data_IF_671486989018
#
_entry.id   IF_671486989018
#
_cell.length_a   1.000
_cell.length_b   1.000
_cell.length_c   1.000
_cell.angle_alpha   90.00
_cell.angle_beta   90.00
_cell.angle_gamma   90.00
#
_symmetry.space_group_name_H-M   'P 1'
#
loop_
_entity.id
_entity.type
_entity.pdbx_description
1 polymer ?
#
# COMPACT_ATOMS: atom_id res chain seq x y z
N UNK A 1 -2.86 19.71 -7.96
CA UNK A 1 -2.55 18.83 -8.65
C UNK A 1 -2.13 16.77 -8.03
N UNK A 2 -3.58 16.32 -7.94
CA UNK A 2 -3.55 15.14 -7.08
C UNK A 2 -2.88 13.83 -7.41
N UNK A 3 -1.54 13.93 -7.43
CA UNK A 3 -0.83 12.76 -7.78
C UNK A 3 -0.84 11.39 -6.66
N UNK A 4 -1.86 10.93 -6.61
CA UNK A 4 -2.06 10.01 -5.26
C UNK A 4 -1.88 8.46 -5.05
N UNK A 5 -1.99 8.05 -6.49
CA UNK A 5 -2.12 6.18 -7.03
C UNK A 5 -1.32 5.68 -6.00
N UNK A 6 0.50 5.65 -6.01
CA UNK A 6 1.32 4.92 -5.53
C UNK A 6 1.31 4.88 -3.70
N UNK A 7 0.33 5.55 -3.44
CA UNK A 7 1.15 6.15 -2.07
C UNK A 7 0.07 5.75 -0.80
N UNK A 8 -1.39 5.23 -1.37
CA UNK A 8 -2.29 5.52 -0.76
C UNK A 8 -2.54 4.89 0.18
N UNK A 9 -1.68 3.20 0.19
CA UNK A 9 -1.61 2.47 1.55
C UNK A 9 -0.93 2.84 2.50
N UNK A 10 0.14 3.59 2.66
CA UNK A 10 0.73 4.04 3.46
C UNK A 10 0.21 4.81 3.93
N UNK A 11 -0.72 5.72 3.86
CA UNK A 11 -1.01 6.75 4.13
C UNK A 11 -2.39 6.66 4.80
N UNK A 12 -2.86 5.70 4.38
CA UNK A 12 -4.42 4.27 5.70
C UNK A 12 -3.56 3.73 6.22
N UNK A 13 -2.41 3.59 6.13
CA UNK A 13 -1.69 2.70 7.65
C UNK A 13 -1.02 3.92 8.42
N UNK A 14 -1.09 5.17 7.90
CA UNK A 14 -0.52 5.98 9.12
C UNK A 14 -1.60 6.68 9.33
N UNK A 15 -2.98 6.95 9.31
CA UNK A 15 -4.12 7.43 9.66
C UNK A 15 -4.40 6.44 10.75
N UNK A 16 -4.48 4.75 10.63
CA UNK A 16 -5.13 3.69 11.44
C UNK A 16 -3.57 3.65 12.60
N UNK A 17 -2.68 3.87 12.35
CA UNK A 17 -1.50 3.77 13.40
C UNK A 17 -2.21 4.25 14.81
N UNK A 18 -2.04 3.17 15.54
CA UNK A 18 -2.19 2.93 17.00
C UNK A 18 -3.92 2.26 17.13
N UNK A 19 -4.43 2.28 15.94
CA UNK A 19 -6.13 1.31 16.24
C UNK A 19 -5.26 -0.04 16.34
N UNK A 20 -5.66 -0.29 17.40
CA UNK A 20 -6.10 -2.22 17.94
C UNK A 20 -6.71 -2.78 17.00
N UNK A 21 -6.44 -4.02 16.60
CA UNK A 21 -6.93 -5.33 15.68
C UNK A 21 -7.39 -6.52 16.38
N UNK A 22 -8.55 -6.73 16.24
CA UNK A 22 -9.83 -6.37 15.16
C UNK A 22 -10.31 -5.28 15.43
N UNK A 23 -10.36 -4.45 14.49
CA UNK A 23 -11.04 -3.00 13.94
C UNK A 23 -12.19 -3.01 13.12
N UNK A 24 -13.57 -2.25 13.46
CA UNK A 24 -14.92 -2.39 12.41
C UNK A 24 -14.75 -1.12 11.68
N UNK A 25 -15.75 -1.55 10.36
CA UNK A 25 -15.55 -0.43 9.65
C UNK A 25 -16.09 0.79 10.35
N UNK A 26 -16.45 1.15 10.83
CA UNK A 26 -17.01 2.72 11.31
C UNK A 26 -15.44 2.86 11.90
N UNK A 27 -14.52 2.18 12.64
CA UNK A 27 -13.60 2.78 13.75
C UNK A 27 -12.66 3.09 12.50
N UNK A 28 -12.60 2.62 11.16
CA UNK A 28 -12.01 3.11 10.08
C UNK A 28 -12.31 4.03 9.12
N UNK A 29 -13.55 4.22 9.26
CA UNK A 29 -14.18 5.49 8.80
C UNK A 29 -13.44 6.70 9.49
N UNK A 30 -13.94 6.80 10.30
CA UNK A 30 -13.48 7.64 11.20
C UNK A 30 -12.05 8.31 11.17
N UNK A 31 -11.02 7.28 11.51
CA UNK A 31 -9.42 7.67 10.70
C UNK A 31 -10.12 7.94 9.66
N UNK A 32 -10.57 7.49 8.44
CA UNK A 32 -10.15 8.08 7.09
C UNK A 32 -11.47 8.88 6.88
N UNK A 33 -12.23 9.97 7.55
CA UNK A 33 -13.10 10.24 7.26
C UNK A 33 -12.45 11.45 5.98
N UNK A 34 -11.26 11.92 6.56
CA UNK A 34 -10.51 13.10 5.82
C UNK A 34 -9.41 12.76 4.52
N UNK A 35 -9.51 11.46 4.62
CA UNK A 35 -8.89 11.01 3.23
C UNK A 35 -9.63 10.81 1.76
N UNK A 36 -8.65 10.85 0.40
CA UNK A 36 -9.83 10.96 -0.65
C UNK A 36 -8.31 10.17 -1.14
N UNK A 37 -8.99 9.32 -2.37
CA UNK A 37 -8.14 8.90 -3.18
C UNK A 37 -8.92 9.05 -4.35
N UNK A 38 -8.08 10.20 -5.74
CA UNK A 38 -8.87 10.37 -7.07
C UNK A 38 -9.73 10.95 -6.40
N UNK A 39 -10.36 12.02 -5.61
CA UNK A 39 -10.95 12.66 -5.55
C UNK A 39 -12.34 11.83 -5.10
N UNK A 40 -12.67 10.80 -4.62
CA UNK A 40 -13.12 10.42 -3.98
C UNK A 40 -13.08 9.77 -2.29
N UNK A 41 -13.98 10.35 -1.37
CA UNK A 41 -13.80 9.94 -0.10
C UNK A 41 -13.80 8.71 0.29
N UNK A 42 -12.61 8.35 0.59
CA UNK A 42 -12.08 6.84 1.86
C UNK A 42 -13.42 5.67 2.26
N UNK A 43 -14.48 6.81 3.18
CA UNK A 43 -15.60 6.28 3.54
C UNK A 43 -16.18 5.77 2.36
N UNK A 44 -16.80 6.39 1.43
CA UNK A 44 -16.89 5.94 -0.22
C UNK A 44 -16.64 4.03 -0.52
N UNK A 45 -15.66 4.61 -0.41
CA UNK A 45 -14.66 3.16 -0.91
C UNK A 45 -14.75 2.16 0.31
N UNK A 46 -14.47 2.55 1.63
CA UNK A 46 -15.04 1.54 2.65
C UNK A 46 -16.72 1.02 2.68
N UNK A 47 -17.99 1.71 2.00
CA UNK A 47 -18.79 1.65 2.02
C UNK A 47 -19.26 0.06 1.05
N UNK A 48 -18.28 0.20 -0.27
CA UNK A 48 -17.96 -0.92 -1.03
C UNK A 48 -18.03 -2.33 -0.79
N UNK A 49 -17.39 -2.15 0.71
CA UNK A 49 -17.03 -3.29 1.75
C UNK A 49 -17.89 -4.13 2.39
N UNK A 50 -18.28 -4.97 2.20
CA UNK A 50 -19.47 -5.86 2.86
C UNK A 50 -19.08 -6.81 4.33
N UNK A 51 -17.43 -6.64 4.49
CA UNK A 51 -16.45 -6.82 5.86
C UNK A 51 -17.15 -5.60 7.12
N UNK A 52 -17.63 -5.98 7.92
CA UNK A 52 -17.56 -4.99 8.94
C UNK A 52 -16.71 -4.53 10.22
N UNK A 53 -15.50 -6.10 9.73
CA UNK A 53 -14.36 -6.11 10.21
C UNK A 53 -13.20 -6.29 10.04
N UNK A 54 -12.21 -5.70 10.81
CA UNK A 54 -10.79 -6.40 9.85
C UNK A 54 -9.54 -6.75 10.94
N UNK A 55 -8.86 -8.01 10.48
CA UNK A 55 -7.99 -8.72 11.94
C UNK A 55 -6.96 -8.11 11.48
N UNK A 56 -6.50 -7.32 10.62
CA UNK A 56 -5.33 -6.61 10.47
C UNK A 56 -5.27 -5.68 9.07
N UNK A 57 -4.07 -4.64 9.47
CA UNK A 57 -3.89 -3.79 8.70
C UNK A 57 -3.67 -4.26 7.01
N UNK A 58 -3.64 -5.38 6.67
CA UNK A 58 -3.22 -5.63 5.70
C UNK A 58 -4.54 -6.30 4.82
N UNK A 59 -5.33 -7.35 5.79
CA UNK A 59 -6.72 -7.09 5.17
C UNK A 59 -7.64 -6.26 4.82
N UNK A 60 -7.07 -4.86 5.37
CA UNK A 60 -8.20 -3.62 4.96
C UNK A 60 -7.66 -3.30 3.99
N UNK A 61 -6.01 -2.89 3.80
CA UNK A 61 -5.89 -2.77 2.62
C UNK A 61 -6.42 -3.90 1.53
N UNK A 62 -6.10 -4.79 1.75
CA UNK A 62 -6.55 -5.73 0.77
C UNK A 62 -8.43 -5.30 0.49
N UNK A 63 -8.74 -5.20 1.27
CA UNK A 63 -10.50 -5.43 0.56
C UNK A 63 -10.62 -3.39 0.41
N UNK A 64 -10.07 -2.69 0.75
CA UNK A 64 -10.37 -1.65 0.25
C UNK A 64 -9.46 -1.51 -1.15
N UNK A 65 -8.51 -2.23 -1.44
CA UNK A 65 -8.11 -2.57 -3.09
C UNK A 65 -9.16 -2.99 -3.84
N UNK A 66 -10.14 -4.02 -3.35
CA UNK A 66 -10.92 -5.06 -3.94
C UNK A 66 -12.21 -3.73 -4.43
N UNK A 67 -12.14 -3.10 -3.66
CA UNK A 67 -13.64 -1.70 -3.31
C UNK A 67 -13.07 -0.77 -4.29
N UNK A 68 -11.95 -0.52 -4.29
CA UNK A 68 -11.45 0.36 -5.35
C UNK A 68 -11.65 -0.29 -6.94
N UNK A 69 -10.53 -1.32 -7.26
CA UNK A 69 -11.47 -2.26 -8.50
C UNK A 69 -12.65 -2.22 -8.81
N UNK A 70 -13.36 -2.88 -7.99
CA UNK A 70 -14.79 -2.58 -8.21
C UNK A 70 -15.75 -1.09 -9.14
N UNK A 71 -14.87 -0.26 -8.03
CA UNK A 71 -15.72 0.89 -8.71
C UNK A 71 -14.60 1.42 -9.82
N UNK A 72 -13.86 1.26 -9.99
CA UNK A 72 -12.97 1.28 -11.47
C UNK A 72 -13.31 0.55 -12.77
N UNK A 73 -13.99 -0.94 -12.29
CA UNK A 73 -14.77 -1.56 -12.75
C UNK A 73 -16.00 -1.32 -13.79
N UNK A 74 -16.98 -0.17 -12.92
CA UNK A 74 -18.07 0.25 -12.88
C UNK A 74 -17.85 1.66 -13.65
N UNK A 75 -16.78 2.42 -13.60
CA UNK A 75 -16.00 3.53 -14.21
C UNK A 75 -16.61 4.76 -13.63
N UNK A 76 -16.68 4.82 -11.69
CA UNK A 76 -16.59 5.75 -11.09
C UNK A 76 -15.17 5.76 -10.57
N UNK A 77 -14.31 5.34 -11.17
CA UNK A 77 -12.83 5.47 -11.20
C UNK A 77 -12.12 5.97 -11.87
N UNK A 78 -11.50 7.20 -12.30
CA UNK A 78 -10.63 6.91 -13.36
C UNK A 78 -9.52 5.60 -13.41
N UNK A 79 -9.17 4.95 -14.80
CA UNK A 79 -8.77 3.36 -14.45
C UNK A 79 -7.01 3.70 -14.26
N UNK A 80 -6.93 4.14 -13.53
CA UNK A 80 -5.05 4.90 -13.15
C UNK A 80 -4.98 4.27 -11.73
N UNK A 81 -4.15 3.43 -12.11
CA UNK A 81 -3.60 3.38 -10.54
C UNK A 81 -3.97 1.50 -9.62
N UNK A 82 -5.16 1.54 -9.60
CA UNK A 82 -5.50 -0.12 -8.99
C UNK A 82 -4.61 -1.61 -9.23
N UNK A 83 -4.58 -1.61 -10.42
CA UNK A 83 -3.70 -2.58 -11.09
C UNK A 83 -2.24 -2.62 -10.87
N UNK A 84 -1.73 -1.51 -10.21
CA UNK A 84 -0.16 -1.73 -10.23
C UNK A 84 0.48 -1.56 -8.76
N UNK A 85 -0.04 -0.47 -7.72
CA UNK A 85 -0.02 -0.60 -6.55
C UNK A 85 -0.22 -0.89 -5.59
N UNK A 86 -1.53 -2.08 -5.75
CA UNK A 86 -2.20 -2.82 -4.10
C UNK A 86 -1.63 -4.14 -3.74
N UNK A 87 -1.22 -5.16 -4.80
CA UNK A 87 -0.82 -6.43 -4.02
C UNK A 87 0.24 -6.62 -4.00
N UNK A 88 1.35 -5.55 -4.30
CA UNK A 88 2.44 -5.83 -3.51
C UNK A 88 2.32 -4.91 -2.23
N UNK A 89 2.72 -4.02 -1.76
CA UNK A 89 1.90 -3.68 -1.16
C UNK A 89 1.75 -4.47 0.55
N UNK A 90 0.12 -5.20 0.35
CA UNK A 90 -0.14 -6.52 1.10
C UNK A 90 1.06 -7.60 1.24
N UNK A 91 1.28 -8.37 0.23
CA UNK A 91 2.26 -8.59 -0.08
C UNK A 91 3.82 -8.66 0.56
N UNK A 92 4.25 -7.18 1.16
CA UNK A 92 5.16 -6.89 1.88
C UNK A 92 4.79 -6.85 3.21
N UNK A 93 3.92 -6.51 3.56
CA UNK A 93 3.07 -6.25 5.02
C UNK A 93 3.15 -7.89 5.20
N UNK A 94 2.64 -8.97 4.52
CA UNK A 94 2.62 -10.38 4.97
C UNK A 94 3.87 -10.99 5.25
N UNK A 95 4.67 -10.71 4.54
CA UNK A 95 6.25 -10.88 4.57
C UNK A 95 6.93 -10.36 5.54
N UNK A 96 6.79 -9.51 5.82
CA UNK A 96 7.35 -8.75 7.16
C UNK A 96 6.55 -8.63 8.44
N UNK A 97 5.41 -9.52 8.41
CA UNK A 97 4.95 -9.84 9.96
C UNK A 97 5.22 -10.35 10.29
N UNK A 98 5.63 -9.39 11.92
CA UNK A 98 6.41 -10.23 12.97
C UNK A 98 7.91 -9.62 13.00
N UNK A 99 7.89 -9.11 12.43
CA UNK A 99 9.15 -8.57 11.87
C UNK A 99 9.11 -7.02 12.94
N UNK A 100 10.44 -6.74 13.83
CA UNK A 100 9.81 -5.38 14.71
C UNK A 100 10.45 -4.68 14.28
N UNK A 101 10.02 -3.47 14.26
CA UNK A 101 10.61 -2.26 14.17
C UNK A 101 11.34 -1.45 15.07
N UNK A 102 12.40 -0.66 14.68
CA UNK A 102 12.75 -0.37 13.76
C UNK A 102 13.60 -1.41 12.71
N UNK A 103 13.33 -1.67 12.20
CA UNK A 103 13.92 -2.57 10.69
C UNK A 103 15.13 -2.43 9.74
N UNK A 104 16.32 -2.86 9.51
CA UNK A 104 17.28 -2.80 9.12
C UNK A 104 17.21 -3.34 7.20
N UNK A 105 17.49 -2.40 6.28
CA UNK A 105 17.26 -2.49 5.16
C UNK A 105 17.76 -4.60 4.41
N UNK A 106 18.53 -4.67 5.30
CA UNK A 106 19.22 -5.98 4.99
C UNK A 106 17.91 -7.46 5.82
N UNK A 107 17.45 -6.51 6.78
CA UNK A 107 16.45 -7.66 7.33
C UNK A 107 15.26 -7.97 6.42
N UNK A 108 14.82 -6.56 5.66
CA UNK A 108 13.99 -5.91 5.20
C UNK A 108 14.01 -7.09 3.68
N UNK A 109 15.00 -6.95 3.23
CA UNK A 109 15.57 -7.57 2.23
C UNK A 109 15.11 -9.35 2.03
N UNK A 110 15.95 -9.66 3.43
CA UNK A 110 15.96 -10.77 3.34
C UNK A 110 14.39 -11.68 3.93
N UNK A 111 13.54 -10.68 4.23
CA UNK A 111 12.25 -10.94 4.50
C UNK A 111 11.22 -10.83 2.76
N UNK A 112 11.29 -9.79 2.25
CA UNK A 112 11.14 -9.77 0.68
C UNK A 112 11.89 -10.60 -0.50
N UNK A 113 12.72 -11.21 -0.32
CA UNK A 113 13.78 -11.98 -0.89
C UNK A 113 12.47 -12.69 -1.90
N UNK A 114 13.04 -12.24 -3.54
CA UNK A 114 11.86 -13.11 -4.41
C UNK A 114 10.49 -12.37 -4.56
N UNK A 115 10.24 -11.40 -3.81
CA UNK A 115 8.76 -10.61 -4.03
C UNK A 115 9.56 -9.97 -5.44
N UNK A 116 8.68 -10.19 -6.46
CA UNK A 116 9.00 -8.91 -7.71
C UNK A 116 7.53 -8.49 -8.00
N UNK A 117 7.83 -6.58 -8.24
CA UNK A 117 6.80 -5.57 -8.64
C UNK A 117 7.26 -5.87 -10.10
N UNK A 118 6.60 -5.99 -10.84
CA UNK A 118 6.15 -6.08 -12.80
C UNK A 118 7.38 -7.22 -13.52
N UNK A 119 7.82 -7.55 -12.73
CA UNK A 119 9.16 -8.33 -12.93
C UNK A 119 10.47 -8.25 -12.74
N UNK A 120 10.43 -7.32 -11.56
CA UNK A 120 11.54 -6.70 -11.13
C UNK A 120 11.83 -7.07 -9.60
N UNK A 121 12.77 -7.27 -8.73
CA UNK A 121 13.15 -8.00 -7.38
C UNK A 121 12.91 -7.05 -6.67
N UNK A 122 11.64 -6.96 -5.67
CA UNK A 122 11.70 -5.65 -4.53
C UNK A 122 13.09 -5.41 -4.10
N UNK A 123 14.54 -6.72 -3.83
CA UNK A 123 15.42 -6.44 -3.42
C UNK A 123 16.15 -5.11 -4.33
N UNK A 124 16.04 -4.93 -5.87
CA UNK A 124 16.39 -3.89 -6.51
C UNK A 124 15.82 -2.82 -6.42
N UNK A 125 14.57 -2.67 -6.21
CA UNK A 125 14.06 -1.50 -5.60
C UNK A 125 14.13 -0.67 -3.90
N UNK A 126 14.75 -1.70 -3.01
CA UNK A 126 15.13 -1.17 -2.10
C UNK A 126 16.41 -0.57 -1.89
N UNK A 127 17.55 -1.13 -3.25
CA UNK A 127 18.42 -0.27 -3.63
C UNK A 127 18.72 0.56 -3.71
N UNK A 128 17.37 1.15 -4.46
CA UNK A 128 17.23 2.95 -4.75
C UNK A 128 17.00 3.41 -3.44
N UNK A 129 16.61 2.93 -2.67
CA UNK A 129 15.95 3.70 -1.10
C UNK A 129 17.14 3.79 -0.19
N UNK A 130 17.66 5.29 0.01
CA UNK A 130 19.15 5.95 0.36
C UNK A 130 19.25 5.23 2.00
N UNK A 131 17.70 5.16 2.62
CA UNK A 131 17.59 4.81 3.99
C UNK A 131 18.09 3.49 4.10
N UNK A 132 19.16 3.05 5.30
CA UNK A 132 19.13 1.85 5.89
C UNK A 132 18.56 1.35 7.00
N UNK A 133 17.22 2.13 7.38
CA UNK A 133 16.42 1.58 8.76
C UNK A 133 14.77 2.07 8.35
N UNK A 134 14.25 1.63 8.65
CA UNK A 134 12.94 1.85 8.56
C UNK A 134 11.90 1.71 10.11
N UNK A 135 11.10 3.31 10.06
CA UNK A 135 10.66 2.95 11.82
C UNK A 135 8.66 2.26 11.59
N UNK A 136 8.76 1.59 10.76
CA UNK A 136 7.49 1.72 10.82
C UNK A 136 7.22 1.06 9.30
N UNK A 137 6.20 -0.34 9.22
CA UNK A 137 5.95 -0.93 7.74
C UNK A 137 5.02 0.41 7.17
N UNK A 138 4.45 1.45 7.51
CA UNK A 138 4.33 2.59 6.46
C UNK A 138 5.19 3.18 6.07
N UNK A 139 6.10 3.59 6.94
CA UNK A 139 7.22 4.16 6.21
C UNK A 139 8.32 3.29 5.44
N UNK A 140 8.17 2.20 5.74
CA UNK A 140 8.78 1.13 4.33
C UNK A 140 7.79 1.34 3.06
N UNK A 141 6.51 1.18 3.49
CA UNK A 141 5.61 1.32 1.99
C UNK A 141 5.78 2.48 1.33
N UNK A 142 6.29 3.43 2.22
CA UNK A 142 6.16 5.30 1.33
C UNK A 142 7.05 4.85 0.54
N UNK A 143 8.71 4.53 1.42
CA UNK A 143 10.19 4.61 0.73
C UNK A 143 10.18 3.83 -0.61
N UNK A 144 9.54 2.35 -0.85
CA UNK A 144 9.12 1.63 -1.39
C UNK A 144 8.21 2.38 -2.71
N UNK A 145 7.25 3.02 -2.57
CA UNK A 145 6.37 3.58 -3.62
C UNK A 145 7.19 4.51 -4.39
N UNK A 146 7.75 5.18 -3.46
CA UNK A 146 8.72 6.74 -3.92
C UNK A 146 9.76 5.85 -4.69
N UNK A 147 10.49 5.18 -4.38
CA UNK A 147 11.76 4.37 -5.47
C UNK A 147 10.68 3.64 -6.59
N UNK A 148 9.79 3.13 -6.22
CA UNK A 148 9.15 2.87 -7.82
C UNK A 148 9.29 3.89 -8.82
N UNK A 149 8.39 4.71 -7.93
CA UNK A 149 7.93 6.33 -8.69
C UNK A 149 8.94 6.56 -9.67
N UNK A 150 10.17 6.91 -8.84
CA UNK A 150 11.39 7.17 -9.33
C UNK A 150 11.97 6.34 -10.65
N UNK A 151 11.62 5.04 -10.43
CA UNK A 151 12.22 4.24 -11.60
C UNK A 151 11.21 4.13 -12.77
N UNK A 152 10.01 4.41 -12.81
CA UNK A 152 9.19 4.52 -13.79
C UNK A 152 9.55 6.11 -14.08
N UNK A 153 9.96 7.14 -13.70
CA UNK A 153 10.11 8.21 -14.37
C UNK A 153 11.47 8.40 -15.23
N UNK A 154 12.14 7.22 -14.73
CA UNK A 154 13.25 7.41 -15.40
C UNK A 154 12.80 6.50 -16.88
N UNK A 155 11.93 5.40 -17.05
CA UNK A 155 11.75 4.51 -18.13
C UNK A 155 12.41 3.38 -18.04
N UNK A 156 12.87 3.03 -16.62
CA UNK A 156 13.88 1.88 -16.33
C UNK A 156 12.91 0.87 -15.74
N UNK A 157 11.83 1.03 -15.55
CA UNK A 157 10.70 -0.16 -15.50
C UNK A 157 9.78 -0.60 -16.45
N UNK A 158 10.51 -0.72 -18.02
CA UNK A 158 9.71 -1.31 -18.99
C UNK A 158 9.24 -2.73 -18.23
N UNK A 159 8.23 -2.93 -18.23
CA UNK A 159 7.40 -4.37 -18.30
C UNK A 159 8.15 -5.43 -19.31
N UNK A 160 9.35 -6.66 -18.70
CA UNK A 160 9.24 -7.34 -19.86
C UNK A 160 8.14 -8.08 -19.89
N UNK A 161 7.94 -8.02 -21.31
CA UNK A 161 6.47 -8.66 -21.70
C UNK A 161 6.67 -10.40 -21.72
#
# INVERSE_FOLDING_TARGET
MARRGINWAAEVLKRIRGLDFPATKEQIKERLKDFYYYGIPATKILDEIEQETFNSPAELLHAMAEAIRKLEERGELPSVTARRGINWAVEVLKRIRGLDFPATKEQIKERLKGLKWHGIDIERILDEIPKESFNSPAELLHELAEAIRKLEERGELQATA
#
